data_IF_417379613656
#
_entry.id   IF_417379613656
#
_cell.length_a   1.000
_cell.length_b   1.000
_cell.length_c   1.000
_cell.angle_alpha   90.00
_cell.angle_beta   90.00
_cell.angle_gamma   90.00
#
_symmetry.space_group_name_H-M   'P 1'
#
loop_
_entity.id
_entity.type
_entity.pdbx_description
1 polymer ?
#
# COMPACT_ATOMS: atom_id res chain seq x y z
N UNK A 1 -27.88 5.52 5.36
CA UNK A 1 -28.31 6.10 3.78
C UNK A 1 -27.92 6.97 3.40
N UNK A 2 -26.65 6.87 3.60
CA UNK A 2 -25.47 8.61 2.18
C UNK A 2 -25.81 8.46 1.06
N UNK A 3 -26.80 8.71 0.65
CA UNK A 3 -27.19 9.37 -0.97
C UNK A 3 -25.95 9.50 -1.79
N UNK A 4 -25.69 9.02 -2.53
CA UNK A 4 -24.53 9.12 -3.26
C UNK A 4 -24.70 10.28 -4.32
N UNK A 5 -24.49 11.72 -4.04
CA UNK A 5 -25.28 12.53 -4.42
C UNK A 5 -24.45 12.55 -6.13
N UNK A 6 -25.71 13.39 -6.83
CA UNK A 6 -24.64 13.70 -8.37
C UNK A 6 -23.83 13.69 -8.31
N UNK A 7 -22.66 14.75 -7.41
CA UNK A 7 -21.64 15.48 -6.91
C UNK A 7 -20.45 14.05 -6.66
N UNK A 8 -20.66 13.55 -6.07
CA UNK A 8 -19.99 12.45 -5.50
C UNK A 8 -19.55 11.21 -6.71
N UNK A 9 -20.69 11.20 -7.40
CA UNK A 9 -19.97 10.40 -9.13
C UNK A 9 -19.53 11.65 -10.11
N UNK A 10 -19.70 12.55 -10.07
CA UNK A 10 -18.65 13.42 -10.75
C UNK A 10 -17.07 13.47 -10.21
N UNK A 11 -17.01 13.58 -8.83
CA UNK A 11 -15.71 13.43 -8.56
C UNK A 11 -14.99 11.92 -8.63
N UNK A 12 -15.89 11.05 -8.52
CA UNK A 12 -15.54 9.76 -8.83
C UNK A 12 -14.70 9.63 -10.85
N UNK A 13 -16.01 10.08 -11.45
CA UNK A 13 -14.85 10.50 -12.79
C UNK A 13 -13.99 11.13 -12.74
N UNK A 14 -13.65 12.47 -12.36
CA UNK A 14 -12.38 13.67 -12.22
C UNK A 14 -11.34 12.52 -11.22
N UNK A 15 -11.64 11.78 -10.63
CA UNK A 15 -10.89 10.80 -10.08
C UNK A 15 -10.12 10.05 -10.99
N UNK A 16 -11.10 9.05 -11.54
CA UNK A 16 -10.85 8.23 -12.83
C UNK A 16 -10.36 8.36 -14.02
N UNK A 17 -11.02 9.69 -14.18
CA UNK A 17 -10.14 10.14 -16.02
C UNK A 17 -8.75 10.96 -15.81
N UNK A 18 -8.26 11.67 -14.28
CA UNK A 18 -7.48 12.60 -14.14
C UNK A 18 -6.09 11.86 -13.83
N UNK A 19 -5.63 10.76 -14.00
CA UNK A 19 -4.49 9.99 -13.89
C UNK A 19 -4.51 9.87 -12.19
N UNK A 20 -5.49 9.73 -11.59
CA UNK A 20 -5.21 9.71 -9.81
C UNK A 20 -5.61 8.26 -9.62
N UNK A 21 -6.34 7.64 -10.73
CA UNK A 21 -6.83 6.16 -10.26
C UNK A 21 -6.10 4.97 -10.78
N UNK A 22 -4.38 5.97 -11.10
CA UNK A 22 -3.41 4.59 -11.25
C UNK A 22 -3.42 3.32 -10.67
N UNK A 23 -3.38 1.82 -10.94
CA UNK A 23 -3.14 0.83 -10.32
C UNK A 23 -4.39 0.37 -9.62
N UNK A 24 -5.65 0.71 -10.59
CA UNK A 24 -6.79 0.07 -9.36
C UNK A 24 -6.77 -0.25 -8.10
N UNK A 25 -6.56 0.35 -6.78
CA UNK A 25 -6.69 0.82 -5.85
C UNK A 25 -7.38 2.04 -5.00
N UNK A 26 -7.99 1.64 -4.41
CA UNK A 26 -8.88 2.97 -3.57
C UNK A 26 -7.80 3.23 -2.25
N UNK A 27 -7.26 2.87 -1.93
CA UNK A 27 -6.18 2.43 -0.97
C UNK A 27 -5.40 3.67 -1.23
N UNK A 28 -4.22 3.74 -2.62
CA UNK A 28 -3.42 4.01 -2.99
C UNK A 28 -3.61 5.54 -3.93
N UNK A 29 -5.08 5.17 -4.29
CA UNK A 29 -6.26 7.20 -4.57
C UNK A 29 -6.01 7.64 -3.32
N UNK A 30 -6.85 7.43 -2.09
CA UNK A 30 -6.78 8.32 -1.18
C UNK A 30 -5.06 8.60 -0.49
N UNK A 31 -4.54 7.73 -0.70
CA UNK A 31 -3.12 8.42 -0.14
C UNK A 31 -2.45 9.52 -1.33
N UNK A 32 -2.65 9.33 -2.36
CA UNK A 32 -2.49 10.63 -3.65
C UNK A 32 -3.05 11.72 -3.28
N UNK A 33 -4.48 11.29 -3.53
CA UNK A 33 -5.21 12.90 -2.52
C UNK A 33 -4.27 13.39 -1.19
N UNK A 34 -4.13 12.92 -0.45
CA UNK A 34 -3.95 13.22 0.84
C UNK A 34 -2.44 14.09 0.26
N UNK A 35 -0.95 12.97 -0.11
CA UNK A 35 0.08 13.48 -0.50
C UNK A 35 -0.17 15.24 -1.68
N UNK A 36 -0.77 15.21 -2.24
CA UNK A 36 -1.23 16.11 -2.90
C UNK A 36 -2.05 17.38 -2.33
N UNK A 37 -3.00 17.20 -1.72
CA UNK A 37 -3.07 18.44 -0.68
C UNK A 37 -2.25 18.38 0.66
N UNK A 38 -1.30 17.87 0.93
CA UNK A 38 -0.55 18.19 1.87
C UNK A 38 0.86 18.87 1.06
N UNK A 39 1.04 18.40 -0.29
CA UNK A 39 2.17 19.27 -1.20
C UNK A 39 1.77 20.65 -1.51
N UNK A 40 0.15 21.10 -1.43
CA UNK A 40 0.04 22.16 -2.00
C UNK A 40 -0.28 23.30 -0.54
N UNK A 41 0.03 22.63 0.39
CA UNK A 41 0.94 23.93 1.67
C UNK A 41 -0.36 25.36 2.13
N UNK A 42 0.01 26.23 1.61
CA UNK A 42 -0.96 27.34 1.68
C UNK A 42 -2.41 27.21 0.56
N UNK A 43 -1.99 26.42 -0.22
CA UNK A 43 -3.10 26.48 -1.05
C UNK A 43 -4.19 24.98 -0.98
N UNK A 44 -3.59 24.38 0.13
CA UNK A 44 -4.35 23.07 0.76
C UNK A 44 -6.19 23.28 0.97
N UNK A 45 -6.41 24.31 1.11
CA UNK A 45 -8.13 24.64 1.62
C UNK A 45 -8.98 24.91 -0.16
N UNK A 46 -8.29 26.13 -0.73
CA UNK A 46 -8.50 25.70 -2.28
C UNK A 46 -8.46 24.24 -3.09
N UNK A 47 -7.32 23.36 -2.81
CA UNK A 47 -7.07 22.48 -3.54
C UNK A 47 -8.22 21.36 -3.26
N UNK A 48 -8.78 21.26 -1.59
CA UNK A 48 -9.98 20.44 -0.90
C UNK A 48 -11.05 20.64 -1.29
N UNK A 49 -11.53 21.73 -1.98
CA UNK A 49 -12.98 22.48 -2.62
C UNK A 49 -12.58 21.85 -3.69
N UNK A 50 -12.06 22.11 -4.64
CA UNK A 50 -11.47 22.01 -5.95
C UNK A 50 -11.85 20.52 -6.20
N UNK A 51 -11.01 19.47 -5.11
CA UNK A 51 -11.17 18.16 -5.43
C UNK A 51 -12.58 17.41 -4.56
N UNK A 52 -13.38 18.37 -3.91
CA UNK A 52 -14.39 17.60 -3.03
C UNK A 52 -13.64 16.91 -1.92
N UNK A 53 -12.61 17.47 -1.56
CA UNK A 53 -11.77 16.63 0.34
C UNK A 53 -12.48 16.70 1.47
N UNK A 54 -12.70 16.54 2.16
CA UNK A 54 -13.03 16.77 3.41
C UNK A 54 -11.98 17.72 4.33
N UNK A 55 -12.14 19.36 4.37
CA UNK A 55 -10.78 19.65 5.14
C UNK A 55 -10.55 19.34 6.64
N UNK A 56 -11.78 19.07 6.72
CA UNK A 56 -11.27 18.30 8.23
C UNK A 56 -10.74 16.80 8.71
N UNK A 57 -11.14 16.38 7.37
CA UNK A 57 -10.64 14.73 7.78
C UNK A 57 -9.33 14.61 7.06
N UNK A 58 -9.09 15.88 6.25
CA UNK A 58 -7.57 15.87 6.35
C UNK A 58 -6.54 16.07 7.24
N UNK A 59 -7.29 17.39 7.60
CA UNK A 59 -6.38 17.68 9.60
C UNK A 59 -6.47 16.55 10.45
N UNK A 60 -7.74 15.83 10.72
CA UNK A 60 -7.70 14.57 11.45
C UNK A 60 -6.43 13.64 10.74
N UNK A 61 -6.31 13.36 9.58
CA UNK A 61 -5.58 12.15 9.29
C UNK A 61 -4.09 12.89 9.19
N UNK A 62 -3.62 14.02 9.30
CA UNK A 62 -2.43 14.71 9.34
C UNK A 62 -2.15 14.26 10.61
N UNK A 63 -3.07 14.82 12.04
CA UNK A 63 -2.46 14.30 13.30
C UNK A 63 -3.02 13.36 13.36
N UNK A 64 -3.23 12.16 13.05
CA UNK A 64 -2.81 10.85 13.03
C UNK A 64 -1.80 10.19 12.65
N UNK A 65 -1.09 10.67 11.79
CA UNK A 65 0.02 10.36 11.58
C UNK A 65 1.06 10.42 12.29
N UNK A 66 1.14 12.14 12.83
CA UNK A 66 2.42 12.28 13.88
C UNK A 66 1.86 11.42 14.63
N UNK A 67 0.61 10.69 15.38
CA UNK A 67 0.41 10.55 16.60
C UNK A 67 1.06 8.76 16.55
N UNK A 68 1.20 7.92 15.06
CA UNK A 68 1.75 7.20 14.68
C UNK A 68 2.72 7.53 14.96
N UNK A 69 3.88 8.33 13.88
CA UNK A 69 5.27 8.89 14.34
C UNK A 69 5.66 8.57 15.61
N UNK A 70 5.19 9.01 16.30
CA UNK A 70 5.24 9.33 17.87
C UNK A 70 5.63 7.92 18.72
N UNK A 71 4.46 6.85 17.97
CA UNK A 71 4.32 5.98 18.95
C UNK A 71 5.36 4.80 18.13
N UNK A 72 5.91 4.86 16.80
CA UNK A 72 6.83 3.96 16.11
C UNK A 72 8.40 4.93 17.09
N UNK A 73 8.62 6.16 17.22
CA UNK A 73 9.72 6.63 17.89
C UNK A 73 9.98 5.85 18.84
N UNK A 74 8.45 6.05 19.75
CA UNK A 74 8.68 5.48 21.36
C UNK A 74 9.29 4.11 21.07
N UNK A 75 9.01 3.41 20.15
CA UNK A 75 9.25 1.85 20.04
C UNK A 75 10.43 1.61 19.11
N UNK A 76 11.17 2.48 19.08
CA UNK A 76 12.74 2.33 18.35
C UNK A 76 12.55 2.09 16.58
N UNK A 77 11.66 2.43 16.25
CA UNK A 77 11.99 1.53 14.67
C UNK A 77 12.49 2.47 13.74
N UNK A 78 11.89 4.30 14.39
CA UNK A 78 12.54 5.27 14.14
C UNK A 78 13.51 6.21 14.98
N UNK A 79 14.06 7.12 14.30
CA UNK A 79 14.89 8.18 15.50
C UNK A 79 13.62 8.45 16.21
N UNK A 80 14.60 7.89 17.80
CA UNK A 80 13.91 8.25 19.16
C UNK A 80 14.05 9.96 19.23
N UNK A 81 12.91 10.16 19.95
CA UNK A 81 12.41 11.87 20.48
C UNK A 81 11.60 12.60 19.18
N UNK A 82 10.80 11.93 18.54
CA UNK A 82 10.16 12.32 17.30
C UNK A 82 8.75 12.45 18.19
N UNK A 83 8.11 13.72 18.67
CA UNK A 83 7.06 14.40 19.35
C UNK A 83 6.07 14.66 18.22
N UNK A 84 4.28 14.30 18.30
CA UNK A 84 3.78 14.71 17.88
C UNK A 84 3.43 16.08 17.21
N UNK A 85 4.10 17.40 18.66
CA UNK A 85 3.97 18.51 18.95
C UNK A 85 5.00 19.29 17.96
N UNK A 86 6.19 18.25 17.92
CA UNK A 86 7.30 18.66 17.66
C UNK A 86 7.42 18.37 15.99
N UNK A 87 7.05 17.50 15.58
CA UNK A 87 6.50 17.37 14.25
C UNK A 87 5.62 18.55 13.24
N UNK A 88 4.39 19.02 14.20
CA UNK A 88 3.81 19.87 13.88
C UNK A 88 3.97 21.09 13.87
N UNK A 89 5.56 21.37 14.28
CA UNK A 89 5.87 22.24 14.57
C UNK A 89 6.39 22.59 13.40
N UNK A 90 7.67 21.56 12.95
CA UNK A 90 8.75 21.76 12.05
C UNK A 90 7.42 21.65 10.47
N UNK A 91 6.91 21.35 10.51
CA UNK A 91 5.78 21.45 9.30
C UNK A 91 5.02 22.39 8.88
N UNK A 92 4.84 23.25 9.89
CA UNK A 92 4.62 24.68 10.00
C UNK A 92 5.67 25.68 9.94
N UNK A 93 6.94 25.02 9.75
CA UNK A 93 8.27 26.48 10.04
C UNK A 93 8.54 26.05 8.75
N UNK A 94 9.45 24.84 8.85
CA UNK A 94 9.80 24.42 7.10
C UNK A 94 9.39 23.90 6.17
N UNK A 95 8.05 23.23 6.34
CA UNK A 95 6.92 22.43 5.91
C UNK A 95 6.42 23.05 4.72
N UNK A 96 6.02 24.26 5.00
CA UNK A 96 4.90 25.15 4.32
C UNK A 96 3.31 24.87 4.97
N UNK A 97 3.38 24.42 5.60
CA UNK A 97 2.26 24.29 6.16
C UNK A 97 1.75 22.46 5.95
N UNK A 98 3.07 21.67 5.54
CA UNK A 98 2.54 20.25 5.71
C UNK A 98 2.41 19.65 6.83
N UNK A 99 2.15 18.31 6.91
CA UNK A 99 2.11 17.47 8.17
C UNK A 99 3.53 17.56 8.59
N UNK A 100 4.77 17.86 8.56
CA UNK A 100 6.12 17.45 9.16
C UNK A 100 6.46 16.42 9.04
N UNK A 101 5.71 14.99 8.92
CA UNK A 101 6.33 14.03 9.29
C UNK A 101 7.41 13.46 7.98
N UNK A 102 7.67 14.29 7.19
CA UNK A 102 8.78 13.61 5.97
C UNK A 102 9.78 14.19 6.60
N UNK A 103 9.56 15.48 7.16
CA UNK A 103 10.91 16.22 7.10
C UNK A 103 11.62 15.38 8.48
N UNK A 104 10.50 15.44 9.65
CA UNK A 104 11.07 14.75 10.83
C UNK A 104 11.80 13.41 10.76
N UNK A 105 11.35 12.51 9.28
CA UNK A 105 12.19 11.15 9.16
C UNK A 105 13.42 11.58 8.51
N UNK A 106 13.64 12.77 7.77
CA UNK A 106 15.18 12.78 7.47
C UNK A 106 16.08 13.60 7.98
N UNK A 107 15.35 14.51 9.05
CA UNK A 107 16.19 15.87 9.66
C UNK A 107 16.18 15.87 11.25
N UNK A 108 15.09 14.88 11.75
CA UNK A 108 14.81 15.11 12.94
C UNK A 108 14.03 16.22 13.24
N UNK A 109 13.87 16.18 14.96
CA UNK A 109 13.38 17.20 15.68
C UNK A 109 14.31 18.58 16.15
N UNK A 110 15.48 17.93 16.37
CA UNK A 110 16.61 19.07 16.37
C UNK A 110 16.24 20.11 16.41
N UNK A 111 16.11 21.11 17.33
CA UNK A 111 15.87 22.81 17.01
C UNK A 111 14.32 23.28 17.11
N UNK A 112 13.52 22.39 16.66
CA UNK A 112 11.96 22.71 17.16
C UNK A 112 11.38 22.91 18.66
N UNK A 113 12.19 22.17 19.95
CA UNK A 113 12.38 22.52 20.84
C UNK A 113 12.69 23.66 21.91
N UNK A 114 13.56 24.32 21.32
CA UNK A 114 13.91 25.59 21.94
C UNK A 114 13.64 26.40 22.73
N UNK A 115 12.27 26.45 23.16
CA UNK A 115 11.47 27.34 23.49
C UNK A 115 10.50 26.87 24.57
N UNK A 116 10.69 25.96 25.25
CA UNK A 116 10.02 25.27 26.33
C UNK A 116 10.80 24.05 27.47
N UNK A 117 11.29 25.04 28.76
CA UNK A 117 12.19 24.29 29.60
C UNK A 117 13.18 24.81 30.08
N UNK A 118 12.87 25.61 31.61
CA UNK A 118 14.19 26.06 32.02
C UNK A 118 14.61 24.46 33.03
N UNK A 119 15.73 24.45 32.94
CA UNK A 119 16.46 23.45 34.32
C UNK A 119 17.13 22.04 33.40
N UNK A 120 18.20 21.67 33.11
CA UNK A 120 18.64 20.66 32.87
C UNK A 120 19.86 20.78 32.21
N UNK A 121 21.19 21.09 33.01
CA UNK A 121 22.63 21.22 32.21
C UNK A 121 23.12 20.73 31.16
N UNK A 122 23.27 21.12 30.17
CA UNK A 122 24.05 20.43 29.34
C UNK A 122 25.64 20.77 29.57
N UNK A 123 26.18 19.29 30.43
CA UNK A 123 27.71 19.63 30.34
C UNK A 123 28.03 19.17 28.77
N UNK A 124 29.33 19.80 28.37
CA UNK A 124 30.15 19.53 27.22
C UNK A 124 30.01 19.07 25.98
N UNK A 125 30.28 20.29 25.29
CA UNK A 125 30.88 20.45 23.71
C UNK A 125 31.05 21.42 23.93
N UNK A 126 32.29 22.03 23.79
CA UNK A 126 32.85 23.16 23.65
C UNK A 126 33.13 23.31 21.85
N UNK A 127 32.70 24.41 21.05
CA UNK A 127 32.60 24.15 19.60
C UNK A 127 31.54 25.60 19.38
N UNK A 128 31.86 26.44 19.25
CA UNK A 128 31.16 27.93 19.14
C UNK A 128 31.87 28.19 17.23
N UNK A 129 31.29 27.46 16.44
CA UNK A 129 31.84 28.39 15.24
C UNK A 129 31.01 28.15 13.90
N UNK A 130 29.76 27.89 14.31
CA UNK A 130 28.27 27.42 12.92
C UNK A 130 27.18 28.24 13.44
N UNK A 131 27.17 29.39 14.21
CA UNK A 131 25.83 29.80 14.74
C UNK A 131 25.99 31.21 13.53
N UNK A 132 26.46 31.35 12.89
CA UNK A 132 26.56 32.62 11.95
C UNK A 132 26.24 32.48 10.24
N UNK A 133 26.24 30.74 9.99
CA UNK A 133 26.28 30.64 8.11
C UNK A 133 24.23 30.54 7.81
N UNK A 134 24.13 29.99 9.30
CA UNK A 134 22.31 30.22 8.86
C UNK A 134 21.31 31.17 8.51
N UNK A 135 22.24 32.76 8.70
CA UNK A 135 21.01 33.64 8.18
C UNK A 135 20.95 34.13 7.05
N UNK A 136 21.98 33.40 5.98
CA UNK A 136 22.37 34.08 4.66
C UNK A 136 21.20 33.05 3.91
N UNK A 137 20.51 31.94 4.10
CA UNK A 137 19.50 31.46 3.37
C UNK A 137 18.27 32.00 3.38
N UNK A 138 18.14 33.33 3.42
CA UNK A 138 16.53 33.72 3.71
C UNK A 138 15.87 34.74 2.98
N UNK A 139 16.49 34.93 1.37
CA UNK A 139 15.96 35.12 0.43
C UNK A 139 15.93 34.85 -0.79
N UNK A 140 15.36 33.24 -0.80
CA UNK A 140 14.67 33.22 -2.06
C UNK A 140 14.05 31.42 -1.93
N UNK A 141 13.30 31.83 -1.36
CA UNK A 141 12.45 31.16 -1.47
C UNK A 141 10.91 31.39 -1.87
N UNK A 142 9.90 32.30 -2.52
CA UNK A 142 8.86 31.69 -2.59
C UNK A 142 8.19 30.80 -3.34
N UNK A 143 7.25 29.98 -3.11
CA UNK A 143 7.00 28.89 -3.51
C UNK A 143 6.24 29.30 -4.70
N UNK A 144 6.86 28.84 -5.96
CA UNK A 144 6.67 29.26 -7.15
C UNK A 144 5.97 27.95 -7.26
N UNK A 145 4.57 28.08 -8.30
CA UNK A 145 3.76 27.34 -8.92
C UNK A 145 4.66 26.14 -9.27
N UNK A 146 4.01 25.00 -8.13
CA UNK A 146 4.85 23.53 -9.58
C UNK A 146 4.27 23.35 -10.86
N UNK A 147 5.42 23.15 -11.26
CA UNK A 147 5.45 22.90 -12.86
C UNK A 147 4.56 21.58 -12.89
N UNK A 148 4.58 21.75 -14.50
CA UNK A 148 3.92 20.04 -14.98
C UNK A 148 5.20 18.93 -14.66
N UNK A 149 6.39 19.52 -15.13
CA UNK A 149 7.65 18.66 -15.09
C UNK A 149 7.82 17.52 -13.59
N UNK A 150 7.58 18.87 -12.58
CA UNK A 150 7.88 18.33 -10.74
C UNK A 150 7.09 17.21 -10.62
N UNK A 151 5.58 16.99 -10.98
CA UNK A 151 4.16 16.79 -10.96
C UNK A 151 4.63 15.10 -11.40
N UNK A 152 5.03 15.29 -12.78
CA UNK A 152 5.18 14.18 -13.71
C UNK A 152 6.66 13.03 -12.57
N UNK A 153 7.50 13.49 -12.79
CA UNK A 153 8.77 13.19 -12.07
C UNK A 153 8.18 12.14 -10.46
N UNK A 154 7.24 13.10 -9.71
CA UNK A 154 6.75 12.42 -8.67
C UNK A 154 5.91 11.35 -8.50
N UNK A 155 5.21 11.38 -9.80
CA UNK A 155 4.18 10.41 -10.07
C UNK A 155 4.96 8.97 -10.66
N UNK A 156 6.04 9.09 -10.95
CA UNK A 156 7.14 7.88 -11.65
C UNK A 156 7.68 7.45 -10.48
N UNK A 157 8.58 8.14 -9.47
CA UNK A 157 8.92 7.31 -8.11
C UNK A 157 7.22 6.60 -7.07
N UNK A 158 6.46 7.47 -7.49
CA UNK A 158 5.43 6.61 -6.46
C UNK A 158 4.86 5.71 -7.70
N UNK A 159 4.85 5.61 -8.96
CA UNK A 159 4.87 4.52 -9.61
C UNK A 159 5.57 3.16 -9.23
N UNK A 160 7.14 3.33 -9.65
CA UNK A 160 8.07 2.57 -8.86
C UNK A 160 7.34 1.60 -7.26
N UNK A 161 7.27 2.57 -6.39
CA UNK A 161 6.94 2.15 -4.78
C UNK A 161 5.47 1.23 -4.94
N UNK A 162 4.37 1.64 -5.76
CA UNK A 162 3.23 1.21 -5.89
C UNK A 162 3.11 -0.69 -5.62
N UNK A 163 4.26 -1.62 -6.31
CA UNK A 163 4.41 -3.18 -6.15
C UNK A 163 4.18 -3.34 -4.05
N UNK A 164 5.14 -2.68 -3.25
CA UNK A 164 5.47 -2.64 -2.17
C UNK A 164 4.32 -1.93 -2.03
N UNK A 165 4.12 -1.31 -1.75
CA UNK A 165 2.74 -0.35 -1.13
C UNK A 165 1.54 -1.70 -1.20
N UNK A 166 1.35 -1.92 -2.21
CA UNK A 166 0.23 -3.47 -2.44
C UNK A 166 0.51 -4.41 -1.44
N UNK A 167 1.50 -4.64 -1.77
CA UNK A 167 1.90 -5.85 -0.41
C UNK A 167 2.00 -5.46 1.07
N UNK A 168 2.13 -4.06 1.40
CA UNK A 168 2.00 -4.08 2.40
C UNK A 168 0.79 -3.64 3.10
N UNK A 169 -0.17 -3.35 1.76
CA UNK A 169 -1.65 -3.28 2.27
C UNK A 169 -2.27 -4.88 2.43
N UNK A 170 -1.52 -5.87 1.79
CA UNK A 170 -1.43 -7.75 2.04
C UNK A 170 -1.83 -7.35 3.45
N UNK A 171 -0.52 -7.45 3.72
CA UNK A 171 0.30 -7.97 4.96
C UNK A 171 -0.79 -7.19 6.00
N UNK A 172 -1.53 -5.86 6.17
CA UNK A 172 -2.51 -5.13 6.89
C UNK A 172 -3.73 -5.40 7.13
N UNK A 173 -4.59 -5.81 5.50
CA UNK A 173 -5.69 -6.39 5.46
C UNK A 173 -5.92 -7.78 5.42
N UNK A 174 -5.14 -8.50 5.67
CA UNK A 174 -4.98 -9.76 5.71
C UNK A 174 -5.86 -10.41 6.54
N UNK A 175 -6.75 -11.59 6.73
CA UNK A 175 -7.11 -12.42 5.63
C UNK A 175 -8.26 -11.78 4.83
N UNK A 176 -8.50 -10.47 4.55
CA UNK A 176 -9.75 -9.56 3.67
C UNK A 176 -9.14 -9.90 2.26
N UNK A 177 -9.39 -10.87 1.95
CA UNK A 177 -9.27 -11.19 0.47
C UNK A 177 -10.37 -11.60 -0.37
N UNK A 178 -10.47 -11.07 -1.53
CA UNK A 178 -11.54 -11.21 -2.76
C UNK A 178 -11.13 -11.84 -4.28
N UNK A 179 -11.66 -12.64 -4.68
CA UNK A 179 -10.92 -13.42 -6.08
C UNK A 179 -11.86 -13.11 -7.06
N UNK A 180 -11.60 -13.05 -7.99
CA UNK A 180 -12.10 -12.36 -9.38
C UNK A 180 -12.63 -13.70 -10.32
N UNK A 181 -13.40 -14.23 -10.60
CA UNK A 181 -13.24 -14.79 -11.67
C UNK A 181 -13.54 -14.27 -12.60
N UNK A 182 -12.25 -14.30 -13.65
CA UNK A 182 -11.86 -13.51 -14.90
C UNK A 182 -13.19 -14.62 -15.84
N UNK A 183 -13.58 -14.29 -17.08
CA UNK A 183 -14.48 -15.16 -17.68
C UNK A 183 -13.15 -15.42 -18.34
N UNK A 184 -13.22 -16.82 -18.67
CA UNK A 184 -11.69 -17.52 -19.68
C UNK A 184 -12.02 -16.99 -21.11
N UNK A 185 -11.01 -17.08 -21.81
CA UNK A 185 -11.00 -16.41 -23.00
C UNK A 185 -11.55 -17.40 -24.06
N UNK A 186 -13.06 -17.97 -23.88
CA UNK A 186 -13.17 -19.14 -24.71
C UNK A 186 -12.87 -18.77 -26.51
N UNK A 187 -11.84 -19.88 -26.77
CA UNK A 187 -11.40 -19.61 -28.36
C UNK A 187 -12.11 -19.30 -29.38
N UNK A 188 -13.21 -18.68 -29.49
CA UNK A 188 -14.16 -18.54 -30.67
C UNK A 188 -13.32 -17.83 -31.58
N UNK A 189 -13.30 -18.28 -32.91
CA UNK A 189 -12.74 -17.55 -33.34
C UNK A 189 -13.54 -15.71 -34.33
N UNK A 190 -12.95 -14.86 -33.77
CA UNK A 190 -14.07 -14.03 -33.22
C UNK A 190 -13.50 -12.66 -32.48
N UNK A 191 -13.39 -11.32 -32.89
CA UNK A 191 -13.44 -10.20 -31.95
C UNK A 191 -13.82 -10.33 -30.44
N UNK A 192 -13.02 -10.70 -29.08
CA UNK A 192 -13.00 -10.72 -28.17
C UNK A 192 -13.45 -9.15 -27.67
N UNK A 193 -14.83 -8.84 -27.72
CA UNK A 193 -15.45 -7.86 -26.68
C UNK A 193 -14.98 -7.67 -25.19
N UNK A 194 -14.31 -7.10 -24.62
CA UNK A 194 -14.18 -7.16 -23.45
C UNK A 194 -15.38 -6.74 -22.43
N UNK A 195 -15.13 -7.83 -21.67
CA UNK A 195 -16.56 -8.19 -20.41
C UNK A 195 -16.97 -7.48 -19.79
N UNK A 196 -18.56 -7.26 -20.16
CA UNK A 196 -19.17 -5.70 -19.20
C UNK A 196 -18.51 -5.63 -17.84
N UNK A 197 -18.79 -4.70 -16.92
CA UNK A 197 -18.28 -4.54 -16.12
C UNK A 197 -19.07 -5.20 -14.54
N UNK A 198 -20.49 -5.73 -15.34
CA UNK A 198 -21.52 -6.31 -14.76
C UNK A 198 -21.45 -7.81 -14.66
N UNK A 199 -20.87 -8.39 -15.35
CA UNK A 199 -20.53 -9.65 -15.77
C UNK A 199 -19.80 -10.61 -14.85
N UNK A 200 -18.93 -9.58 -14.00
CA UNK A 200 -17.54 -10.23 -13.40
C UNK A 200 -18.07 -10.55 -11.51
N UNK A 201 -17.99 -12.10 -11.26
CA UNK A 201 -18.14 -12.80 -10.49
C UNK A 201 -16.90 -12.42 -9.46
N UNK A 202 -17.30 -12.08 -8.47
CA UNK A 202 -16.67 -11.88 -7.07
C UNK A 202 -16.85 -12.52 -5.59
N UNK A 203 -15.64 -13.23 -5.56
CA UNK A 203 -15.72 -14.11 -4.37
C UNK A 203 -15.11 -14.12 -3.35
N UNK A 204 -15.50 -14.29 -1.80
CA UNK A 204 -14.90 -13.84 -0.73
C UNK A 204 -14.95 -15.51 -0.24
N UNK A 205 -14.15 -15.69 0.95
CA UNK A 205 -14.23 -16.91 1.71
C UNK A 205 -15.01 -16.41 2.86
N UNK A 206 -15.77 -17.46 3.63
CA UNK A 206 -16.43 -17.31 4.71
C UNK A 206 -15.85 -18.17 5.69
N UNK A 207 -15.52 -18.07 6.57
CA UNK A 207 -14.87 -18.78 7.65
C UNK A 207 -15.39 -19.80 8.20
N UNK A 208 -16.92 -19.05 8.11
CA UNK A 208 -17.73 -20.19 9.04
C UNK A 208 -18.44 -21.13 8.28
N UNK A 209 -18.32 -21.19 6.87
CA UNK A 209 -18.83 -21.89 6.04
C UNK A 209 -18.37 -23.09 4.92
N UNK A 210 -16.79 -22.30 4.82
CA UNK A 210 -15.98 -23.18 3.85
C UNK A 210 -16.31 -22.60 2.54
N UNK A 211 -17.61 -22.34 1.94
CA UNK A 211 -17.80 -22.38 0.90
C UNK A 211 -17.76 -20.47 0.24
N UNK A 212 -17.37 -20.40 -0.48
CA UNK A 212 -16.80 -19.30 -1.56
C UNK A 212 -18.11 -18.39 -1.55
N UNK A 213 -18.26 -17.07 -1.04
CA UNK A 213 -19.77 -16.27 -1.06
C UNK A 213 -19.36 -15.15 -2.26
N UNK A 214 -20.93 -14.78 -2.79
CA UNK A 214 -20.27 -14.08 -4.10
C UNK A 214 -21.06 -12.51 -3.45
N UNK A 215 -20.12 -11.41 -3.52
CA UNK A 215 -19.86 -10.33 -3.92
C UNK A 215 -19.93 -9.42 -4.58
N UNK A 216 -20.30 -8.11 -4.68
CA UNK A 216 -20.42 -7.06 -6.04
C UNK A 216 -19.29 -6.16 -5.30
N UNK A 217 -18.68 -4.93 -6.21
CA UNK A 217 -17.75 -3.85 -5.69
C UNK A 217 -18.53 -2.60 -5.55
N UNK A 218 -18.87 -2.10 -4.37
CA UNK A 218 -19.60 -0.77 -4.05
C UNK A 218 -19.34 0.28 -5.07
N UNK A 219 -20.62 0.60 -5.46
CA UNK A 219 -20.57 2.15 -6.87
C UNK A 219 -19.81 2.85 -6.32
N UNK A 220 -18.99 3.12 -5.27
CA UNK A 220 -18.12 4.54 -4.96
C UNK A 220 -16.89 4.13 -5.22
N UNK A 221 -16.37 2.52 -4.91
CA UNK A 221 -15.13 2.22 -5.03
C UNK A 221 -14.61 2.66 -6.99
N UNK A 222 -13.23 3.00 -6.87
CA UNK A 222 -12.44 3.31 -8.54
C UNK A 222 -12.59 2.09 -9.13
N UNK A 223 -12.84 1.17 -9.14
CA UNK A 223 -13.22 -0.26 -9.37
C UNK A 223 -14.38 -0.67 -9.95
N UNK A 224 -15.26 0.11 -9.56
CA UNK A 224 -17.04 -0.25 -9.72
C UNK A 224 -16.97 -0.80 -11.04
N UNK A 225 -16.64 0.09 -11.96
CA UNK A 225 -16.56 0.41 -13.51
C UNK A 225 -15.83 -0.34 -14.13
N UNK A 226 -14.76 -1.33 -13.83
CA UNK A 226 -13.49 -1.65 -14.48
C UNK A 226 -13.72 -2.79 -14.51
N UNK A 227 -13.77 -3.28 -15.61
CA UNK A 227 -13.94 -4.67 -16.75
C UNK A 227 -12.56 -5.43 -16.50
N UNK A 228 -11.65 -4.93 -16.55
CA UNK A 228 -10.08 -5.24 -16.61
C UNK A 228 -8.95 -5.09 -15.67
N UNK A 229 -9.37 -6.05 -14.79
CA UNK A 229 -8.12 -6.29 -14.10
C UNK A 229 -6.78 -6.81 -14.11
N UNK A 230 -5.55 -5.97 -13.07
CA UNK A 230 -4.64 -6.19 -13.04
C UNK A 230 -4.07 -7.78 -12.85
N UNK A 231 -5.13 -7.41 -11.48
CA UNK A 231 -4.79 -9.49 -11.23
C UNK A 231 -5.97 -9.85 -10.20
N UNK A 232 -6.19 -11.29 -10.51
CA UNK A 232 -7.39 -12.13 -9.89
C UNK A 232 -7.63 -11.84 -8.26
N UNK A 233 -6.68 -11.34 -7.83
CA UNK A 233 -7.01 -11.20 -6.47
C UNK A 233 -6.75 -9.64 -5.74
N UNK A 234 -8.00 -9.37 -4.92
CA UNK A 234 -8.59 -7.97 -4.68
C UNK A 234 -8.70 -8.09 -2.75
N UNK A 235 -7.48 -7.02 -2.41
CA UNK A 235 -7.84 -6.38 -0.66
C UNK A 235 -8.76 -5.89 -0.71
N UNK A 236 -9.76 -6.18 0.89
CA UNK A 236 -11.02 -4.97 1.09
C UNK A 236 -10.61 -5.07 2.09
N UNK A 237 -11.25 -3.43 2.83
CA UNK A 237 -11.29 -2.79 4.33
C UNK A 237 -12.70 -3.25 4.56
N UNK A 238 -13.51 -3.05 4.23
CA UNK A 238 -15.09 -2.81 4.62
C UNK A 238 -16.03 -3.94 3.71
N UNK A 239 -16.74 -4.66 4.56
CA UNK A 239 -17.83 -5.35 4.03
C UNK A 239 -19.48 -4.86 4.16
N UNK A 240 -20.26 -4.60 3.78
CA UNK A 240 -21.79 -3.97 4.11
C UNK A 240 -22.55 -4.41 3.03
N UNK A 241 -23.62 -4.88 3.86
CA UNK A 241 -24.89 -5.46 2.85
C UNK A 241 -26.31 -4.58 3.04
N UNK A 242 -26.30 -4.48 2.22
CA UNK A 242 -27.53 -3.44 2.08
C UNK A 242 -28.37 -4.28 0.87
N UNK A 243 -28.36 -4.36 -0.45
CA UNK A 243 -29.41 -5.36 -0.96
C UNK A 243 -28.45 -6.41 -1.14
N UNK A 244 -27.45 -6.06 -1.41
CA UNK A 244 -26.35 -7.51 -1.80
C UNK A 244 -25.54 -6.98 -0.69
N UNK A 245 -24.13 -7.95 -0.57
CA UNK A 245 -23.09 -7.70 0.03
C UNK A 245 -21.86 -7.07 -0.92
N UNK A 246 -21.39 -6.05 -0.62
CA UNK A 246 -20.75 -4.89 -1.55
C UNK A 246 -19.33 -4.84 -0.44
N UNK A 247 -18.42 -4.95 -1.29
CA UNK A 247 -16.67 -4.58 -1.20
C UNK A 247 -16.72 -3.17 -1.04
N UNK A 248 -16.30 -2.06 -0.02
CA UNK A 248 -15.81 -0.92 -0.21
C UNK A 248 -14.43 -1.28 0.11
N UNK A 249 -13.58 -0.10 -0.36
CA UNK A 249 -12.32 0.93 -0.24
C UNK A 249 -11.49 -1.00 -0.97
N UNK A 250 -11.36 -1.13 -1.79
CA UNK A 250 -10.60 -2.12 -3.01
C UNK A 250 -9.60 -1.83 -3.73
N UNK A 251 -8.77 -2.95 -3.82
CA UNK A 251 -7.31 -2.55 -4.11
C UNK A 251 -6.95 -3.71 -5.00
N UNK A 252 -6.58 -3.86 -6.17
CA UNK A 252 -5.67 -5.20 -6.83
C UNK A 252 -4.47 -5.37 -6.39
N UNK A 253 -4.19 -6.46 -5.79
CA UNK A 253 -2.82 -6.88 -5.36
C UNK A 253 -1.89 -8.17 -6.41
N UNK A 254 -0.70 -8.11 -6.36
CA UNK A 254 -0.09 -9.54 -7.02
C UNK A 254 0.03 -10.96 -5.98
N UNK A 255 -0.21 -11.34 -7.07
CA UNK A 255 0.03 -13.45 -6.52
C UNK A 255 0.90 -12.73 -5.49
N UNK A 256 2.31 -12.99 -5.43
CA UNK A 256 3.65 -12.98 -4.71
C UNK A 256 3.58 -11.57 -3.56
N UNK A 257 2.72 -11.36 -3.46
CA UNK A 257 2.44 -9.97 -2.08
C UNK A 257 1.81 -11.19 -1.23
N UNK A 258 0.27 -11.92 -1.81
CA UNK A 258 -0.39 -12.79 -1.09
C UNK A 258 0.61 -14.17 -0.54
N UNK A 259 1.45 -14.97 -1.37
CA UNK A 259 2.25 -15.89 -1.05
C UNK A 259 3.50 -15.34 0.24
N UNK A 260 3.80 -14.52 0.27
CA UNK A 260 4.69 -13.79 1.03
C UNK A 260 3.98 -13.38 2.33
N UNK A 261 3.02 -12.30 2.52
CA UNK A 261 2.23 -11.47 3.36
C UNK A 261 1.10 -12.50 3.91
N UNK A 262 0.64 -13.50 2.82
CA UNK A 262 -0.80 -13.87 3.53
C UNK A 262 -0.82 -14.49 4.93
N UNK A 263 -1.44 -16.27 4.59
CA UNK A 263 -1.23 -16.66 6.01
C UNK A 263 -0.42 -18.03 5.92
N UNK A 264 -0.47 -19.38 6.51
CA UNK A 264 0.31 -20.27 6.46
C UNK A 264 0.48 -20.86 4.92
N UNK A 265 1.28 -20.89 4.02
CA UNK A 265 1.84 -21.23 3.28
C UNK A 265 2.66 -22.49 2.80
N UNK A 266 1.57 -23.10 2.18
CA UNK A 266 2.27 -24.92 2.65
C UNK A 266 2.43 -25.10 0.80
N UNK A 267 3.12 -26.35 0.38
CA UNK A 267 3.74 -26.77 -0.46
C UNK A 267 2.73 -28.02 -0.29
N UNK A 268 1.26 -28.01 -1.79
CA UNK A 268 1.36 -29.15 -2.37
C UNK A 268 2.12 -30.08 -3.29
N UNK A 269 2.90 -30.98 -3.67
CA UNK A 269 3.20 -31.92 -4.62
C UNK A 269 1.93 -32.19 -5.13
N UNK A 270 2.04 -31.86 -6.74
CA UNK A 270 0.93 -32.56 -7.47
C UNK A 270 1.63 -33.56 -7.48
N UNK A 271 0.97 -35.14 -6.75
CA UNK A 271 1.63 -36.43 -7.18
C UNK A 271 1.65 -36.87 -8.10
N UNK A 272 2.76 -36.84 -8.93
CA UNK A 272 3.13 -37.24 -10.25
C UNK A 272 3.34 -39.25 -9.46
N UNK A 273 2.18 -39.50 -9.23
CA UNK A 273 2.76 -40.98 -8.12
C UNK A 273 1.50 -41.53 -7.84
N UNK A 274 0.37 -41.51 -8.46
CA UNK A 274 -1.23 -42.54 -8.68
C UNK A 274 -1.53 -42.81 -9.96
N UNK A 275 -0.74 -43.99 -10.31
CA UNK A 275 -1.51 -44.48 -11.72
C UNK A 275 -3.46 -44.51 -11.31
N UNK A 276 -4.15 -43.87 -12.32
CA UNK A 276 -5.14 -44.33 -12.57
C UNK A 276 -5.05 -45.18 -13.10
N UNK A 277 -5.60 -46.89 -12.78
CA UNK A 277 -5.94 -47.99 -13.27
C UNK A 277 -7.42 -47.56 -14.46
N UNK A 278 -7.04 -47.34 -15.68
CA UNK A 278 -7.57 -47.20 -16.63
C UNK A 278 -7.89 -45.65 -17.34
N UNK A 279 -7.21 -44.95 -17.33
CA UNK A 279 -7.46 -43.40 -18.48
C UNK A 279 -6.10 -43.24 -19.42
N UNK A 280 -6.46 -43.33 -20.64
CA UNK A 280 -5.69 -42.46 -21.89
C UNK A 280 -5.00 -41.05 -20.99
N UNK A 281 -3.66 -41.10 -21.15
CA UNK A 281 -2.67 -40.40 -20.97
C UNK A 281 -3.25 -39.28 -21.75
N UNK A 282 -3.59 -38.15 -21.35
CA UNK A 282 -3.15 -36.77 -21.97
C UNK A 282 -2.28 -36.38 -22.02
N UNK A 283 -1.29 -36.46 -23.27
CA UNK A 283 0.32 -36.04 -23.46
C UNK A 283 0.58 -34.82 -23.15
N UNK A 284 0.07 -34.23 -22.62
CA UNK A 284 0.58 -32.49 -22.53
C UNK A 284 0.46 -31.88 -21.19
N UNK A 285 0.59 -32.82 -19.89
CA UNK A 285 0.58 -32.19 -18.92
C UNK A 285 1.96 -31.97 -18.32
N UNK A 286 2.62 -30.71 -18.01
CA UNK A 286 3.77 -30.29 -17.78
C UNK A 286 4.49 -31.05 -16.25
N UNK A 287 5.43 -32.06 -16.32
CA UNK A 287 5.85 -33.11 -15.17
C UNK A 287 6.42 -32.28 -13.68
N UNK A 288 6.57 -30.81 -14.09
CA UNK A 288 7.30 -30.15 -12.85
C UNK A 288 6.27 -28.50 -12.47
N UNK A 289 4.87 -29.16 -12.46
CA UNK A 289 3.82 -28.22 -11.97
C UNK A 289 3.75 -28.50 -10.80
N UNK A 290 4.42 -27.59 -9.66
CA UNK A 290 3.84 -27.67 -7.75
C UNK A 290 2.31 -26.71 -7.84
N UNK A 291 1.90 -26.70 -6.77
CA UNK A 291 1.02 -26.07 -6.23
C UNK A 291 1.21 -25.15 -5.07
N UNK A 292 1.43 -24.09 -4.31
CA UNK A 292 1.37 -23.35 -3.67
C UNK A 292 0.25 -22.82 -2.79
N UNK A 293 0.01 -22.96 -1.86
CA UNK A 293 -1.42 -22.63 -1.23
C UNK A 293 -1.44 -21.90 0.21
N UNK A 294 -2.36 -21.04 0.23
CA UNK A 294 -2.05 -19.85 1.04
C UNK A 294 -3.56 -20.39 1.74
N UNK A 295 -3.38 -20.33 2.78
CA UNK A 295 -4.28 -20.60 4.03
C UNK A 295 -5.24 -21.89 3.70
N UNK A 296 -5.17 -22.83 2.68
CA UNK A 296 -5.96 -23.57 2.24
C UNK A 296 -6.58 -23.53 1.19
N UNK A 297 -6.89 -22.61 0.61
CA UNK A 297 -7.84 -21.93 -0.18
C UNK A 297 -7.56 -21.43 -1.47
N UNK A 298 -6.10 -20.37 -1.28
CA UNK A 298 -5.54 -19.54 -2.43
C UNK A 298 -4.74 -20.92 -3.17
N UNK A 299 -4.87 -21.32 -3.91
CA UNK A 299 -3.88 -21.89 -4.86
C UNK A 299 -3.21 -21.39 -6.05
N UNK A 300 -1.73 -21.48 -6.05
CA UNK A 300 -0.95 -20.96 -7.08
C UNK A 300 -0.16 -21.92 -8.14
N UNK A 301 -0.17 -21.93 -9.24
CA UNK A 301 0.38 -23.19 -9.95
C UNK A 301 1.74 -22.18 -10.05
N UNK A 302 2.82 -22.90 -9.64
CA UNK A 302 4.24 -22.72 -9.64
C UNK A 302 5.12 -23.88 -10.08
N UNK A 303 6.43 -24.14 -11.04
CA UNK A 303 7.46 -24.40 -11.02
C UNK A 303 7.81 -24.86 -9.68
N UNK A 304 8.57 -26.34 -9.29
CA UNK A 304 9.17 -26.46 -8.13
C UNK A 304 10.10 -25.58 -7.34
N UNK A 305 11.06 -24.85 -8.37
CA UNK A 305 12.00 -24.08 -8.40
C UNK A 305 11.42 -22.44 -7.51
N UNK A 306 10.35 -22.36 -8.04
CA UNK A 306 9.70 -21.05 -7.64
C UNK A 306 9.39 -21.58 -6.19
N UNK A 307 8.54 -22.56 -6.08
CA UNK A 307 8.01 -23.05 -4.88
C UNK A 307 9.10 -22.84 -3.62
N UNK A 308 10.06 -24.01 -4.03
CA UNK A 308 11.13 -23.81 -2.74
C UNK A 308 11.83 -22.49 -2.08
N UNK A 309 11.65 -21.24 -3.38
CA UNK A 309 12.63 -20.35 -3.34
C UNK A 309 11.67 -19.03 -2.34
N UNK A 310 10.20 -19.09 -2.65
CA UNK A 310 9.18 -18.36 -2.12
C UNK A 310 9.12 -19.48 -0.50
N UNK A 311 8.87 -20.48 -0.29
CA UNK A 311 9.07 -21.19 1.08
C UNK A 311 10.25 -20.36 2.13
N UNK A 312 11.39 -20.35 1.04
CA UNK A 312 12.53 -20.13 2.09
C UNK A 312 12.91 -18.36 2.16
N UNK A 313 12.23 -17.76 1.32
CA UNK A 313 12.85 -16.23 1.20
C UNK A 313 11.99 -16.01 2.12
N UNK A 314 10.20 -16.06 2.57
CA UNK A 314 9.15 -15.72 3.31
C UNK A 314 9.95 -16.24 4.89
N UNK A 315 10.16 -17.16 4.58
CA UNK A 315 11.01 -17.79 6.33
C UNK A 315 12.11 -17.18 6.44
N UNK A 316 12.81 -16.95 5.39
CA UNK A 316 14.28 -15.84 6.54
C UNK A 316 13.35 -14.38 6.57
N UNK A 317 12.26 -13.69 6.02
CA UNK A 317 12.10 -12.80 6.02
C UNK A 317 11.36 -12.58 7.31
N UNK A 318 10.12 -13.23 7.80
CA UNK A 318 9.73 -14.18 8.66
C UNK A 318 10.63 -14.28 9.98
N UNK A 319 12.28 -14.36 9.84
CA UNK A 319 13.23 -14.40 10.63
C UNK A 319 13.15 -12.98 10.91
N UNK A 320 13.81 -12.50 9.70
CA UNK A 320 14.38 -10.74 10.06
C UNK A 320 13.43 -9.84 10.15
N UNK A 321 11.88 -9.88 10.70
CA UNK A 321 10.92 -9.39 11.14
C UNK A 321 10.99 -9.39 12.20
N UNK A 322 11.06 -11.29 12.90
CA UNK A 322 11.13 -10.97 14.30
C UNK A 322 11.86 -10.65 14.73
N UNK A 323 13.37 -10.52 14.73
CA UNK A 323 14.39 -10.09 15.45
C UNK A 323 14.06 -8.71 15.46
N UNK A 324 13.42 -8.20 14.35
CA UNK A 324 13.52 -6.68 14.34
C UNK A 324 12.13 -5.79 15.77
N UNK A 325 11.29 -6.79 15.52
CA UNK A 325 10.15 -6.84 16.69
C UNK A 325 11.06 -6.93 17.87
N UNK A 326 11.86 -7.88 18.57
CA UNK A 326 12.57 -8.25 19.87
C UNK A 326 13.26 -7.41 19.86
N UNK A 327 14.16 -6.92 18.95
CA UNK A 327 15.22 -5.75 19.26
C UNK A 327 14.63 -4.39 18.22
N UNK A 328 13.88 -3.47 18.31
CA UNK A 328 13.38 -2.44 17.36
C UNK A 328 14.43 -1.47 17.87
N UNK A 329 15.71 -1.43 18.34
CA UNK A 329 17.02 -0.25 17.95
C UNK A 329 17.95 -0.94 16.80
N UNK A 330 18.08 -2.21 16.47
CA UNK A 330 19.03 -2.71 16.10
C UNK A 330 18.57 -2.67 14.44
N UNK A 331 19.85 -1.85 13.74
CA UNK A 331 19.87 -1.99 12.21
C UNK A 331 19.60 -3.43 11.89
N UNK A 332 19.49 -3.46 10.19
CA UNK A 332 18.77 -4.56 9.64
C UNK A 332 21.20 -5.11 9.70
N UNK A 333 21.01 -6.46 9.00
CA UNK A 333 21.83 -7.12 8.94
C UNK A 333 22.01 -6.95 7.28
N UNK A 334 23.81 -6.58 6.76
CA UNK A 334 23.81 -6.63 5.22
C UNK A 334 23.31 -7.61 4.66
N UNK A 335 22.86 -9.29 5.00
CA UNK A 335 22.24 -9.85 4.43
C UNK A 335 20.83 -9.95 4.38
N UNK A 336 20.10 -9.69 5.70
CA UNK A 336 18.64 -8.61 5.61
C UNK A 336 18.68 -7.92 4.50
N UNK A 337 19.22 -6.59 4.61
CA UNK A 337 19.63 -5.82 3.53
C UNK A 337 19.10 -5.94 2.17
N UNK A 338 19.72 -7.48 1.97
CA UNK A 338 20.19 -7.86 0.28
C UNK A 338 18.61 -8.87 0.05
N UNK A 339 18.29 -9.43 1.03
CA UNK A 339 16.75 -9.98 1.41
C UNK A 339 15.34 -9.43 1.18
N UNK A 340 15.69 -8.01 1.49
CA UNK A 340 14.89 -6.92 1.68
C UNK A 340 14.49 -6.55 0.09
N UNK A 341 15.62 -6.33 -0.56
CA UNK A 341 16.13 -5.60 -1.96
C UNK A 341 15.93 -6.71 -2.77
N UNK A 342 15.84 -7.94 -2.89
CA UNK A 342 15.36 -9.14 -3.50
C UNK A 342 14.22 -9.36 -3.70
N UNK A 343 13.24 -9.10 -2.35
CA UNK A 343 11.67 -9.06 -2.13
C UNK A 343 10.85 -8.02 -2.65
N UNK A 344 12.06 -6.91 -2.62
CA UNK A 344 11.21 -5.80 -3.63
C UNK A 344 11.44 -5.65 -4.85
N UNK A 345 12.23 -6.67 -5.50
CA UNK A 345 12.27 -6.81 -6.74
C UNK A 345 11.33 -7.60 -7.15
N UNK A 346 10.81 -8.91 -6.33
CA UNK A 346 10.11 -9.93 -6.90
C UNK A 346 8.88 -9.38 -6.77
N UNK A 347 8.44 -8.58 -6.11
CA UNK A 347 7.23 -7.92 -5.80
C UNK A 347 6.84 -6.60 -7.07
N UNK A 348 7.82 -6.03 -7.76
CA UNK A 348 8.19 -5.33 -8.81
C UNK A 348 7.83 -5.95 -10.18
N UNK A 349 8.29 -7.54 -10.46
CA UNK A 349 8.28 -8.11 -11.40
C UNK A 349 7.25 -9.22 -11.32
N UNK A 350 5.90 -9.19 -11.14
CA UNK A 350 4.72 -9.60 -10.58
C UNK A 350 3.49 -8.79 -10.85
#
# INVERSE_FOLDING_TARGET
MRVVTKRGMRCLKRWSCGGWARSQSDHLTALRAYMACDAAGPGRFAFCRENFLGIKTIQIIAGLKRQLLELLSEAGFVRQGLRSRAVEALGRRLGGGSDGVRLALTQGTEGADARGGAGGGCYRCGGAHLARDCAAVMEEAAPERLSGDDVLERHEEQARKTPLLKALLVAALYPQVAEVELPEKKAGKGPVKPPSPQSLKFRIRKPESGVPAEVALHPSSVNAKTSVFDSRFLVFHEKVKTTRVYLRDVSTVSPYSLMLFGGTLTAEETATGATPRGGRKRRDAPVDSSVLCVDGWIRFKCPRNEQHLMLEARKELHRVLKLRIQSPAIAFTEVAEGLIVAVIQLLSEG
#
